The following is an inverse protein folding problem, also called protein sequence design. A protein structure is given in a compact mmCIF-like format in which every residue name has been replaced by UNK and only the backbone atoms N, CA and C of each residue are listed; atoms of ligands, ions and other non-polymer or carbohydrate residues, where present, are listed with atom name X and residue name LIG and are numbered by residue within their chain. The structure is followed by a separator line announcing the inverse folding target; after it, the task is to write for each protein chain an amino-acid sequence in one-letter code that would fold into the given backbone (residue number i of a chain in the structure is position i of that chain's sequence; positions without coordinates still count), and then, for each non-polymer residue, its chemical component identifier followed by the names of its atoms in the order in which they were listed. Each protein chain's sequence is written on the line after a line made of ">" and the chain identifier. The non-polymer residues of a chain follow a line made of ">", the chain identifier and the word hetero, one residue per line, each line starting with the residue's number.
data_IF_257887127693
#
_entry.id   IF_257887127693
#
_cell.length_a   1.000
_cell.length_b   1.000
_cell.length_c   1.000
_cell.angle_alpha   90.00
_cell.angle_beta   90.00
_cell.angle_gamma   90.00
#
_symmetry.space_group_name_H-M   'P 1'
#
loop_
_entity.id
_entity.type
_entity.pdbx_description
1 polymer ?
#
# COMPACT_ATOMS: atom_id res chain seq x y z
N UNK A 1 34.07 -23.02 -22.08
CA UNK A 1 33.00 -22.64 -21.13
C UNK A 1 31.87 -23.32 -20.57
N UNK A 2 32.03 -23.84 -19.51
CA UNK A 2 30.62 -25.09 -19.27
C UNK A 2 29.87 -24.13 -18.78
N UNK A 3 28.33 -23.48 -19.88
CA UNK A 3 27.12 -23.19 -19.62
C UNK A 3 26.71 -24.08 -18.51
N UNK A 4 26.86 -23.54 -16.99
CA UNK A 4 26.29 -23.71 -15.76
C UNK A 4 24.55 -23.40 -15.99
N UNK A 5 23.98 -24.36 -16.63
CA UNK A 5 22.40 -24.46 -16.50
C UNK A 5 21.85 -23.70 -15.24
N UNK A 6 21.08 -22.88 -14.84
CA UNK A 6 20.24 -22.84 -13.74
C UNK A 6 19.41 -24.07 -13.46
N UNK A 7 19.30 -24.88 -12.32
CA UNK A 7 18.47 -25.90 -12.59
C UNK A 7 16.98 -25.64 -12.48
N UNK A 8 16.58 -26.11 -13.08
CA UNK A 8 14.67 -25.90 -13.77
C UNK A 8 13.87 -25.25 -12.90
N UNK A 9 14.12 -25.77 -11.33
CA UNK A 9 13.17 -25.43 -10.32
C UNK A 9 13.62 -23.78 -10.02
N UNK A 10 14.90 -23.46 -9.98
CA UNK A 10 15.05 -22.33 -9.93
C UNK A 10 14.23 -21.09 -10.88
N UNK A 11 14.51 -21.73 -12.07
CA UNK A 11 14.01 -20.77 -13.30
C UNK A 11 12.16 -20.96 -12.96
N UNK A 12 11.62 -21.93 -12.64
CA UNK A 12 10.35 -21.74 -12.44
C UNK A 12 9.63 -21.06 -11.48
N UNK A 13 10.90 -21.25 -10.11
CA UNK A 13 10.41 -20.22 -9.13
C UNK A 13 10.29 -18.52 -9.57
N UNK A 14 11.79 -18.37 -10.14
CA UNK A 14 12.10 -16.78 -10.32
C UNK A 14 11.09 -16.53 -11.33
N UNK A 15 9.97 -17.46 -12.30
CA UNK A 15 8.88 -16.78 -13.18
C UNK A 15 8.25 -16.47 -12.17
N UNK A 16 7.33 -17.62 -11.07
CA UNK A 16 6.28 -17.49 -10.62
C UNK A 16 6.29 -15.74 -9.96
N UNK A 17 7.62 -15.54 -9.22
CA UNK A 17 7.47 -14.75 -8.39
C UNK A 17 7.33 -13.11 -9.28
N UNK A 18 8.17 -13.32 -10.53
CA UNK A 18 8.13 -12.47 -11.50
C UNK A 18 6.72 -12.27 -11.57
N UNK A 19 5.73 -13.17 -12.05
CA UNK A 19 4.52 -13.10 -12.07
C UNK A 19 3.71 -12.30 -11.07
N UNK A 20 3.87 -12.98 -10.37
CA UNK A 20 3.10 -12.89 -8.86
C UNK A 20 3.69 -10.73 -8.64
N UNK A 21 4.93 -10.52 -8.83
CA UNK A 21 5.03 -9.41 -8.27
C UNK A 21 4.52 -8.44 -9.53
N UNK A 22 4.26 -8.96 -10.74
CA UNK A 22 3.59 -8.41 -11.78
C UNK A 22 2.08 -8.00 -11.74
N UNK A 23 1.73 -9.17 -11.39
CA UNK A 23 0.11 -9.17 -10.88
C UNK A 23 -0.12 -7.95 -9.71
N UNK A 24 0.60 -7.92 -8.84
CA UNK A 24 0.62 -7.10 -8.05
C UNK A 24 0.50 -5.83 -8.18
N UNK A 25 1.92 -5.22 -8.65
CA UNK A 25 1.71 -3.81 -9.50
C UNK A 25 0.57 -3.77 -10.31
N UNK A 26 0.55 -4.29 -11.18
CA UNK A 26 -0.77 -4.44 -11.93
C UNK A 26 -2.21 -4.22 -10.73
N UNK A 27 -2.37 -5.13 -10.03
CA UNK A 27 -3.82 -4.93 -9.24
C UNK A 27 -3.66 -3.35 -8.50
N UNK A 28 -2.55 -2.68 -7.66
CA UNK A 28 -1.95 -1.66 -7.17
C UNK A 28 -2.22 -0.41 -8.38
N UNK A 29 -2.54 -0.51 -9.53
CA UNK A 29 -2.61 0.37 -10.55
C UNK A 29 -3.91 0.39 -10.56
N UNK A 30 -4.91 -0.77 -11.03
CA UNK A 30 -6.31 -0.51 -10.91
C UNK A 30 -7.12 0.31 -10.36
N UNK A 31 -8.40 1.14 -10.86
CA UNK A 31 -8.87 1.81 -9.94
C UNK A 31 -9.92 1.19 -8.53
N UNK A 32 -9.40 2.24 -7.51
CA UNK A 32 -9.86 1.70 -6.28
C UNK A 32 -11.76 1.81 -6.61
N UNK A 33 -11.97 0.59 -6.22
CA UNK A 33 -13.33 -0.06 -6.08
C UNK A 33 -14.42 0.87 -4.78
N UNK A 34 -15.31 0.52 -4.88
CA UNK A 34 -15.87 1.21 -3.84
C UNK A 34 -15.55 1.11 -2.55
N UNK A 35 -15.15 -0.33 -2.29
CA UNK A 35 -14.44 -0.56 -0.74
C UNK A 35 -12.91 0.35 -0.19
N UNK A 36 -12.60 0.76 -1.56
CA UNK A 36 -10.85 0.76 -1.62
C UNK A 36 -10.90 2.66 -0.96
N UNK A 37 -12.45 3.43 -1.58
CA UNK A 37 -12.97 4.58 -1.53
C UNK A 37 -13.70 4.58 -0.27
N UNK A 38 -14.40 3.99 0.14
CA UNK A 38 -15.19 3.60 1.66
C UNK A 38 -13.89 3.82 2.16
N UNK A 39 -13.04 3.11 2.25
CA UNK A 39 -12.02 2.56 3.26
C UNK A 39 -11.06 4.31 3.20
N UNK A 40 -10.85 4.78 2.41
CA UNK A 40 -10.50 6.14 2.14
C UNK A 40 -11.53 7.63 3.19
N UNK A 41 -12.13 7.08 2.98
CA UNK A 41 -13.26 8.47 3.37
C UNK A 41 -13.61 7.90 4.90
N UNK A 42 -13.43 6.70 5.30
CA UNK A 42 -13.58 6.53 6.92
C UNK A 42 -11.77 7.10 7.47
N UNK A 43 -10.93 6.50 6.47
CA UNK A 43 -9.29 7.00 7.11
C UNK A 43 -9.16 8.70 7.54
N UNK A 44 -9.97 9.07 6.59
CA UNK A 44 -10.23 10.92 6.02
C UNK A 44 -10.70 11.16 7.44
N UNK A 45 -11.61 10.81 7.71
CA UNK A 45 -12.70 11.27 8.83
C UNK A 45 -11.60 11.21 10.58
N UNK A 46 -10.84 10.13 10.47
CA UNK A 46 -10.32 9.95 11.54
C UNK A 46 -8.61 10.01 12.02
N UNK A 47 -8.22 10.43 10.79
CA UNK A 47 -7.01 11.06 10.63
C UNK A 47 -6.41 11.34 9.06
N UNK A 48 -6.83 12.49 8.83
CA UNK A 48 -6.86 13.01 7.79
C UNK A 48 -5.48 13.45 6.99
N UNK A 49 -4.37 13.59 7.64
CA UNK A 49 -2.92 13.13 6.74
C UNK A 49 -2.30 12.06 6.35
N UNK A 50 -3.42 11.23 7.12
CA UNK A 50 -3.10 9.64 6.31
C UNK A 50 -3.09 9.21 4.96
N UNK A 51 -4.47 10.61 4.57
CA UNK A 51 -5.25 10.56 3.46
C UNK A 51 -4.53 11.31 2.40
N UNK A 52 -3.48 11.31 0.87
CA UNK A 52 -3.02 12.08 0.47
C UNK A 52 -3.92 12.98 -0.07
N UNK A 53 -4.12 14.49 -1.08
CA UNK A 53 -4.38 15.39 -1.54
C UNK A 53 -4.36 14.53 -2.75
N UNK A 54 -5.34 13.44 -3.02
CA UNK A 54 -5.16 13.47 -4.76
C UNK A 54 -6.23 14.14 -5.99
N UNK A 55 -4.97 14.34 -6.91
CA UNK A 55 -6.17 15.22 -7.71
C UNK A 55 -6.61 14.51 -9.21
N UNK A 56 -6.36 13.35 -8.74
CA UNK A 56 -6.78 11.97 -9.94
C UNK A 56 -8.04 10.93 -9.79
N UNK A 57 -7.60 10.04 -10.67
CA UNK A 57 -8.28 8.58 -10.37
C UNK A 57 -7.35 7.97 -9.00
N UNK A 58 -8.44 8.19 -7.93
CA UNK A 58 -8.01 6.80 -6.79
C UNK A 58 -7.96 5.79 -7.36
N UNK A 59 -6.77 5.00 -6.89
CA UNK A 59 -5.89 3.59 -7.40
C UNK A 59 -5.93 3.04 -6.35
N UNK A 60 -5.84 1.22 -6.28
CA UNK A 60 -5.90 0.54 -4.80
C UNK A 60 -4.97 0.86 -4.36
N UNK A 61 -3.35 1.04 -4.65
CA UNK A 61 -2.45 1.16 -3.94
C UNK A 61 -2.79 2.53 -2.70
N UNK A 62 -3.81 3.77 -3.57
CA UNK A 62 -4.01 4.58 -2.19
C UNK A 62 -4.74 4.48 -1.15
N UNK A 63 -5.48 3.13 -1.14
CA UNK A 63 -6.55 2.79 0.14
C UNK A 63 -5.24 2.18 0.84
N UNK A 64 -4.61 1.35 0.18
CA UNK A 64 -3.62 0.61 0.95
C UNK A 64 -2.41 1.09 1.92
N UNK A 65 -2.33 2.59 1.00
CA UNK A 65 -1.22 3.45 1.98
C UNK A 65 -1.76 4.57 2.87
N UNK A 66 -3.10 4.76 2.57
CA UNK A 66 -3.84 5.68 3.65
C UNK A 66 -3.98 4.71 5.20
N UNK A 67 -4.30 3.67 4.70
CA UNK A 67 -4.29 2.17 5.58
C UNK A 67 -3.09 2.04 6.56
N UNK A 68 -2.13 1.33 5.62
CA UNK A 68 -0.74 1.79 6.52
C UNK A 68 -0.63 3.16 7.13
N UNK A 69 -0.92 4.37 7.19
CA UNK A 69 -0.10 5.61 7.44
C UNK A 69 -1.20 5.56 8.51
N UNK A 70 -2.26 5.60 8.45
CA UNK A 70 -3.26 5.56 9.88
C UNK A 70 -2.93 3.98 10.51
N UNK A 71 -2.68 2.90 10.11
CA UNK A 71 -2.24 1.88 11.36
C UNK A 71 -0.92 2.07 12.06
N UNK A 72 -0.14 2.71 10.96
CA UNK A 72 1.63 3.46 11.84
C UNK A 72 1.00 4.40 12.88
N UNK A 73 -0.03 5.59 12.35
CA UNK A 73 0.05 6.24 13.86
C UNK A 73 -0.74 5.82 15.02
N UNK A 74 -1.75 5.24 14.53
CA UNK A 74 -2.52 4.41 15.70
C UNK A 74 -1.42 3.64 16.43
N UNK A 75 -0.68 3.14 16.11
CA UNK A 75 0.27 1.78 16.57
C UNK A 75 1.26 2.87 17.27
N UNK A 76 1.47 4.10 16.95
CA UNK A 76 2.30 4.83 17.65
C UNK A 76 1.64 5.80 18.72
N UNK A 77 0.24 5.95 18.54
CA UNK A 77 -0.81 6.82 19.75
C UNK A 77 -0.83 5.56 21.02
N UNK A 78 -0.78 4.44 21.00
CA UNK A 78 -0.77 3.01 21.69
C UNK A 78 0.51 3.11 22.59
N UNK A 79 1.76 3.40 21.52
CA UNK A 79 3.28 2.94 22.59
C UNK A 79 3.75 4.72 22.78
N UNK A 80 3.58 5.57 22.34
CA UNK A 80 4.32 6.65 22.85
C UNK A 80 3.23 7.92 22.82
N UNK A 81 1.74 8.03 22.95
CA UNK A 81 0.86 9.00 22.82
C UNK A 81 1.48 10.01 21.45
N UNK A 82 2.35 10.09 20.86
CA UNK A 82 2.63 10.69 19.32
C UNK A 82 1.64 11.01 18.27
N UNK A 83 0.83 9.84 18.19
CA UNK A 83 -0.23 9.42 16.83
C UNK A 83 -0.91 10.19 16.55
N UNK A 84 -1.30 10.97 17.80
CA UNK A 84 -2.29 11.92 17.23
C UNK A 84 -1.89 13.43 16.44
N UNK A 85 -0.53 13.48 17.30
CA UNK A 85 0.07 14.62 16.36
C UNK A 85 0.39 14.52 14.54
N UNK A 86 0.46 13.04 14.15
CA UNK A 86 0.72 12.76 13.11
C UNK A 86 -0.84 12.78 12.10
N UNK A 87 -1.74 12.81 12.86
CA UNK A 87 -3.16 12.88 12.28
C UNK A 87 -3.52 14.12 11.90
N UNK A 88 -2.60 14.50 12.49
CA UNK A 88 -2.88 16.04 12.09
C UNK A 88 -2.17 16.93 10.66
N UNK A 89 -2.96 17.41 9.94
CA UNK A 89 -2.48 17.92 8.92
C UNK A 89 -1.58 18.87 9.30
N UNK A 90 -0.43 18.91 8.50
CA UNK A 90 0.77 20.30 8.83
C UNK A 90 0.33 21.07 7.65
N UNK A 91 -0.35 22.40 8.04
CA UNK A 91 -0.35 23.02 6.93
C UNK A 91 0.86 23.49 6.65
#
# INVERSE_FOLDING_TARGET
>A
MKRHRFPWVFCLAATLLLLSAVAGQWWQHQPAGEVGVAVLTVIASHCPAAVERQSGRIRGADSARALDRWGFARMTELVRRDGRDRCRRQD
#
